data_IF_765607135824
#
_entry.id   IF_765607135824
#
_cell.length_a   1.000
_cell.length_b   1.000
_cell.length_c   1.000
_cell.angle_alpha   90.00
_cell.angle_beta   90.00
_cell.angle_gamma   90.00
#
_symmetry.space_group_name_H-M   'P 1'
#
loop_
_entity.id
_entity.type
_entity.pdbx_description
1 polymer ?
#
# COMPACT_ATOMS: atom_id res chain seq x y z
N UNK A 1 -30.63 -32.97 14.86
CA UNK A 1 -31.46 -32.15 15.31
C UNK A 1 -29.62 -31.73 16.08
N UNK A 2 -28.91 -30.36 14.99
CA UNK A 2 -27.65 -30.22 16.05
C UNK A 2 -27.33 -29.85 16.89
N UNK A 3 -27.09 -30.59 17.96
CA UNK A 3 -27.08 -30.04 19.72
C UNK A 3 -25.52 -29.86 19.92
N UNK A 4 -25.02 -28.95 20.51
CA UNK A 4 -24.10 -28.44 21.15
C UNK A 4 -24.09 -29.52 22.36
N UNK A 5 -23.46 -30.28 22.79
CA UNK A 5 -23.50 -30.69 24.51
C UNK A 5 -22.83 -30.25 25.44
N UNK A 6 -23.88 -29.93 26.26
CA UNK A 6 -23.85 -28.45 27.17
C UNK A 6 -22.21 -29.33 27.95
N UNK A 7 -21.69 -30.71 28.12
CA UNK A 7 -20.35 -30.67 28.68
C UNK A 7 -19.70 -30.05 27.88
N UNK A 8 -19.50 -29.27 26.23
CA UNK A 8 -18.58 -28.65 25.70
C UNK A 8 -18.84 -27.70 25.60
N UNK A 9 -19.66 -26.92 26.08
CA UNK A 9 -19.65 -25.06 26.69
C UNK A 9 -18.85 -24.67 27.59
N UNK A 10 -17.94 -24.05 27.21
CA UNK A 10 -16.58 -22.76 28.53
C UNK A 10 -17.57 -21.95 28.47
N UNK A 11 -17.94 -21.66 29.90
CA UNK A 11 -18.58 -20.50 30.37
C UNK A 11 -17.81 -19.49 30.74
N UNK A 12 -17.22 -18.47 30.19
CA UNK A 12 -16.57 -17.54 30.72
C UNK A 12 -16.81 -16.73 31.58
N UNK A 13 -16.12 -16.53 32.95
CA UNK A 13 -15.82 -15.69 33.76
C UNK A 13 -14.68 -15.40 33.99
N UNK A 14 -14.05 -14.22 35.25
CA UNK A 14 -12.92 -13.62 35.52
C UNK A 14 -12.22 -14.84 35.85
N UNK A 15 -12.24 -15.90 36.39
CA UNK A 15 -11.43 -17.15 36.90
C UNK A 15 -11.57 -17.93 35.77
N UNK A 16 -12.10 -17.96 34.81
CA UNK A 16 -12.59 -18.95 33.72
C UNK A 16 -11.03 -19.01 32.71
N UNK A 17 -10.35 -18.25 32.84
CA UNK A 17 -9.37 -17.55 31.95
C UNK A 17 -7.90 -17.60 32.15
N UNK A 18 -7.07 -18.72 31.51
CA UNK A 18 -5.52 -18.63 31.67
C UNK A 18 -4.86 -17.48 31.77
N UNK A 19 -4.28 -16.97 33.06
CA UNK A 19 -3.06 -15.70 33.04
C UNK A 19 -2.02 -15.56 32.83
N UNK A 20 -1.38 -16.84 33.14
CA UNK A 20 0.16 -16.75 33.71
C UNK A 20 1.38 -16.56 32.57
N UNK A 21 1.69 -15.60 32.46
CA UNK A 21 2.97 -15.24 31.41
C UNK A 21 2.95 -14.25 30.12
N UNK A 22 3.36 -14.90 28.86
CA UNK A 22 3.15 -14.37 28.14
C UNK A 22 2.07 -15.50 27.08
N UNK A 23 1.85 -14.62 25.31
CA UNK A 23 0.89 -15.68 24.68
C UNK A 23 1.49 -17.28 24.74
N UNK A 24 2.51 -17.32 24.44
CA UNK A 24 2.90 -19.09 24.43
C UNK A 24 3.23 -19.81 25.69
N UNK A 25 3.43 -18.99 26.69
CA UNK A 25 3.33 -19.72 27.70
C UNK A 25 1.49 -20.28 28.01
N UNK A 26 0.95 -18.92 28.22
CA UNK A 26 -0.71 -19.55 28.46
C UNK A 26 -0.96 -20.60 27.59
N UNK A 27 -0.78 -20.93 26.03
CA UNK A 27 -0.84 -21.60 24.99
C UNK A 27 -0.29 -22.84 25.62
N UNK A 28 0.46 -22.72 26.13
CA UNK A 28 0.83 -24.17 26.87
C UNK A 28 -0.04 -24.86 27.76
N UNK A 29 -1.04 -24.22 28.49
CA UNK A 29 -1.85 -24.44 29.83
C UNK A 29 -3.56 -24.95 29.51
N UNK A 30 -3.51 -24.86 27.75
CA UNK A 30 -4.74 -25.75 27.66
C UNK A 30 -5.43 -24.91 26.43
N UNK A 31 -7.06 -25.37 25.88
CA UNK A 31 -7.53 -24.92 25.34
C UNK A 31 -8.54 -23.89 26.39
N UNK A 32 -9.07 -22.53 25.87
CA UNK A 32 -9.83 -21.90 26.70
C UNK A 32 -9.56 -20.23 26.15
N UNK A 33 -10.27 -19.51 27.45
CA UNK A 33 -10.34 -18.04 27.08
C UNK A 33 -9.09 -17.78 27.80
N UNK A 34 -8.12 -16.29 27.27
CA UNK A 34 -7.06 -16.35 28.12
C UNK A 34 -6.93 -14.74 27.92
N UNK A 35 -6.15 -14.39 29.32
CA UNK A 35 -6.30 -12.90 29.26
C UNK A 35 -4.70 -12.63 29.99
N UNK A 36 -3.84 -12.44 28.97
CA UNK A 36 -2.52 -12.45 29.42
C UNK A 36 -2.03 -10.45 29.41
N UNK A 37 -1.28 -9.92 30.70
CA UNK A 37 -0.75 -8.80 30.99
C UNK A 37 0.51 -8.69 31.25
N UNK A 38 1.32 -9.89 31.73
CA UNK A 38 3.05 -9.72 32.42
C UNK A 38 3.62 -10.79 31.79
N UNK A 39 4.73 -10.43 31.43
CA UNK A 39 5.44 -11.51 31.39
C UNK A 39 6.26 -11.34 30.11
N UNK A 40 6.48 -9.95 29.29
CA UNK A 40 7.00 -9.63 27.89
C UNK A 40 6.65 -10.65 26.89
N UNK A 41 7.76 -10.68 25.97
CA UNK A 41 7.30 -11.74 24.75
C UNK A 41 6.73 -11.58 23.85
N UNK A 42 6.27 -12.56 23.03
CA UNK A 42 5.09 -12.55 21.54
C UNK A 42 4.23 -11.98 21.75
N UNK A 43 4.18 -10.78 22.13
CA UNK A 43 2.64 -10.43 22.08
C UNK A 43 2.54 -9.77 21.02
N UNK A 44 1.05 -9.62 20.11
CA UNK A 44 1.02 -9.38 18.93
C UNK A 44 1.68 -7.84 18.50
N UNK A 45 1.78 -7.20 17.86
CA UNK A 45 2.72 -6.33 16.98
C UNK A 45 1.96 -5.01 18.13
N UNK A 46 2.58 -4.11 18.60
CA UNK A 46 1.72 -3.02 19.36
C UNK A 46 0.63 -2.98 20.55
N UNK A 47 0.73 -4.49 20.98
CA UNK A 47 0.13 -4.71 22.62
C UNK A 47 1.34 -5.40 23.38
N UNK A 48 0.10 -4.93 24.71
CA UNK A 48 0.71 -5.24 25.82
C UNK A 48 -0.15 -5.94 27.05
N UNK A 49 -1.11 -6.53 26.41
CA UNK A 49 -2.16 -6.75 27.52
C UNK A 49 -3.28 -7.12 26.56
N UNK A 50 -3.49 -8.55 26.58
CA UNK A 50 -4.26 -9.09 25.22
C UNK A 50 -5.57 -10.29 26.34
N UNK A 51 -6.75 -9.75 25.47
CA UNK A 51 -7.66 -11.14 26.06
C UNK A 51 -8.14 -12.24 24.20
N UNK A 52 -8.55 -12.97 24.50
CA UNK A 52 -9.03 -13.80 23.43
C UNK A 52 -9.34 -15.53 24.44
N UNK A 53 -9.11 -15.97 22.74
CA UNK A 53 -8.86 -17.54 23.09
C UNK A 53 -8.18 -18.36 22.65
N UNK A 54 -7.88 -19.16 22.96
CA UNK A 54 -6.76 -20.15 22.13
C UNK A 54 -7.43 -21.78 21.94
N UNK A 55 -6.77 -22.53 20.77
CA UNK A 55 -7.09 -23.91 21.06
C UNK A 55 -5.94 -24.98 20.49
N UNK A 56 -6.11 -25.81 21.78
CA UNK A 56 -4.76 -26.36 21.90
C UNK A 56 -4.83 -27.98 21.77
N UNK A 57 -4.18 -28.41 20.76
CA UNK A 57 -3.83 -30.16 19.88
C UNK A 57 -2.34 -29.87 20.57
N UNK A 58 -2.44 -30.97 21.78
CA UNK A 58 -0.90 -31.07 22.37
C UNK A 58 -0.24 -33.23 22.11
N UNK A 59 0.54 -33.58 21.73
CA UNK A 59 0.96 -35.14 20.87
C UNK A 59 1.86 -35.26 22.29
N UNK A 60 2.41 -34.79 23.23
CA UNK A 60 3.13 -34.90 24.27
C UNK A 60 4.63 -34.56 24.13
N UNK A 61 4.97 -34.56 22.47
CA UNK A 61 6.15 -33.65 22.41
C UNK A 61 6.29 -32.72 21.19
N UNK A 62 4.93 -32.13 20.92
CA UNK A 62 4.60 -30.92 19.66
C UNK A 62 3.92 -30.52 20.02
N UNK A 63 3.41 -29.13 19.80
CA UNK A 63 1.81 -28.70 20.06
C UNK A 63 1.71 -27.99 18.44
N UNK A 64 -0.08 -28.17 18.21
CA UNK A 64 -0.58 -27.71 17.37
C UNK A 64 -1.77 -26.38 17.58
N UNK A 65 -2.19 -26.08 16.98
CA UNK A 65 -3.12 -24.50 17.37
C UNK A 65 -3.39 -23.76 17.26
N UNK A 66 -4.55 -22.77 17.59
CA UNK A 66 -4.51 -20.98 17.24
C UNK A 66 -4.26 -20.39 18.37
N UNK A 67 -4.27 -19.12 18.53
CA UNK A 67 -4.55 -18.12 19.00
C UNK A 67 -5.00 -16.89 18.87
N UNK A 68 -6.55 -16.72 19.02
CA UNK A 68 -7.07 -15.54 18.73
C UNK A 68 -7.34 -14.52 19.81
N UNK A 69 -6.20 -13.57 19.68
CA UNK A 69 -6.29 -12.33 20.61
C UNK A 69 -6.12 -10.82 20.57
N UNK A 70 -6.47 -9.96 21.30
CA UNK A 70 -6.83 -8.32 20.83
C UNK A 70 -6.92 -7.75 21.67
N UNK A 71 -5.79 -6.38 22.02
CA UNK A 71 -5.48 -5.90 22.98
C UNK A 71 -6.95 -5.25 24.08
N UNK A 72 -6.93 -5.84 25.48
CA UNK A 72 -7.96 -5.28 26.42
C UNK A 72 -8.68 -4.29 26.29
N UNK A 73 -8.12 -3.35 25.78
CA UNK A 73 -8.89 -1.85 25.80
C UNK A 73 -8.86 -1.08 24.48
N UNK A 74 -8.53 -1.93 23.37
CA UNK A 74 -8.70 -1.27 22.09
C UNK A 74 -9.38 -2.42 21.19
N UNK A 75 -11.21 -1.59 21.06
CA UNK A 75 -11.82 -2.15 19.92
C UNK A 75 -10.80 -2.35 18.16
N UNK A 76 -11.25 -3.41 17.79
CA UNK A 76 -10.54 -3.25 16.29
C UNK A 76 -8.95 -3.71 16.15
N UNK A 77 -8.74 -4.47 17.32
CA UNK A 77 -7.52 -4.93 17.14
C UNK A 77 -7.52 -6.63 17.34
N UNK A 78 -7.98 -7.56 16.26
CA UNK A 78 -8.17 -8.97 17.02
C UNK A 78 -6.70 -9.36 15.91
N UNK A 79 -5.81 -10.42 16.46
CA UNK A 79 -4.91 -10.80 15.83
C UNK A 79 -5.00 -12.61 16.01
N UNK A 80 -4.63 -12.91 15.07
CA UNK A 80 -4.63 -14.92 14.91
C UNK A 80 -3.26 -15.48 14.95
N UNK A 81 -2.50 -16.29 15.26
CA UNK A 81 -1.54 -16.90 14.84
C UNK A 81 -1.73 -18.45 15.32
N UNK A 82 -0.76 -19.91 14.25
CA UNK A 82 -1.03 -20.94 14.95
C UNK A 82 0.68 -21.10 15.09
N UNK A 83 0.35 -22.33 15.66
CA UNK A 83 1.29 -22.95 15.98
C UNK A 83 1.12 -24.63 15.32
N UNK A 84 2.29 -24.71 14.47
CA UNK A 84 2.52 -26.72 13.87
C UNK A 84 3.73 -26.95 14.46
N UNK A 85 3.65 -28.11 15.34
CA UNK A 85 4.60 -28.82 15.16
C UNK A 85 5.38 -27.92 16.33
N UNK A 86 5.09 -27.18 17.06
CA UNK A 86 6.00 -26.04 18.14
C UNK A 86 6.15 -25.18 17.52
N UNK A 87 6.55 -25.11 15.81
CA UNK A 87 6.67 -23.75 15.20
C UNK A 87 5.74 -22.86 15.32
N UNK A 88 5.84 -21.52 15.42
CA UNK A 88 4.60 -20.46 15.47
C UNK A 88 4.87 -19.87 14.52
N UNK A 89 3.79 -19.65 13.41
CA UNK A 89 3.72 -18.09 12.77
C UNK A 89 3.69 -16.69 13.68
N UNK A 90 4.27 -15.98 12.89
CA UNK A 90 3.74 -14.83 13.45
C UNK A 90 2.13 -14.16 13.77
N UNK A 91 2.17 -12.87 14.63
CA UNK A 91 0.84 -12.99 14.84
C UNK A 91 -0.30 -11.91 13.04
N UNK A 92 -0.83 -12.12 12.85
CA UNK A 92 -1.57 -11.27 11.83
C UNK A 92 -3.00 -10.95 12.56
N UNK A 93 -2.62 -9.91 11.88
CA UNK A 93 -4.12 -8.47 11.91
C UNK A 93 -4.93 -9.05 11.62
N UNK A 94 -6.58 -9.15 11.73
CA UNK A 94 -7.60 -9.43 10.76
C UNK A 94 -8.34 -8.28 11.37
N UNK A 95 -8.37 -7.72 10.12
CA UNK A 95 -9.11 -6.14 9.55
C UNK A 95 -10.58 -6.74 8.93
N UNK A 96 -11.39 -6.24 10.17
CA UNK A 96 -13.21 -6.26 9.77
C UNK A 96 -14.04 -5.05 9.48
N UNK A 97 -13.19 -4.55 9.19
CA UNK A 97 -13.42 -2.95 8.44
C UNK A 97 -12.59 -2.55 6.66
N UNK A 98 -13.45 -1.92 6.19
CA UNK A 98 -12.22 -1.19 4.56
C UNK A 98 -11.08 -0.56 5.23
N UNK A 99 -10.73 -0.80 6.56
CA UNK A 99 -9.36 -0.49 6.63
C UNK A 99 -8.74 -1.75 6.13
N UNK A 100 -7.42 -1.30 5.12
CA UNK A 100 -6.39 -1.96 5.05
C UNK A 100 -5.21 -1.07 4.94
N UNK A 101 -4.49 -0.77 5.53
CA UNK A 101 -3.53 -0.05 5.70
C UNK A 101 -2.32 -0.38 4.69
N UNK A 102 -2.47 -1.61 4.16
CA UNK A 102 -1.49 -1.86 3.00
C UNK A 102 -2.58 -2.68 1.79
N UNK A 103 -3.91 -2.40 1.88
CA UNK A 103 -4.38 -3.03 0.73
C UNK A 103 -4.53 -2.34 -0.37
N UNK A 104 -5.30 -0.84 0.45
CA UNK A 104 -5.11 0.25 -0.65
C UNK A 104 -3.75 1.07 -0.98
N UNK A 105 -2.69 0.46 -0.89
CA UNK A 105 -1.10 0.45 -1.51
C UNK A 105 -0.93 0.08 -2.63
N UNK A 106 -2.49 -0.19 -3.67
CA UNK A 106 -2.28 -1.01 -5.26
C UNK A 106 -3.04 -0.24 -6.11
N UNK A 107 -3.58 1.31 -6.00
CA UNK A 107 -4.23 1.81 -6.58
C UNK A 107 -5.42 2.47 -6.28
N UNK A 108 -5.88 3.82 -5.99
CA UNK A 108 -5.77 4.55 -6.92
C UNK A 108 -5.41 6.13 -6.48
N UNK A 109 -4.50 6.68 -7.10
CA UNK A 109 -4.43 8.06 -6.67
C UNK A 109 -5.13 9.15 -7.18
N UNK A 110 -6.34 8.62 -7.55
CA UNK A 110 -7.46 10.00 -7.63
C UNK A 110 -8.08 9.97 -7.04
N UNK A 111 -8.83 9.37 -5.29
CA UNK A 111 -9.63 9.29 -4.61
C UNK A 111 -10.05 11.14 -4.37
N UNK A 112 -9.33 12.09 -4.80
CA UNK A 112 -9.10 13.45 -3.88
C UNK A 112 -9.33 14.19 -5.24
N UNK A 113 -9.65 13.98 -6.21
CA UNK A 113 -10.04 14.95 -7.62
C UNK A 113 -8.59 15.15 -8.02
N UNK A 114 -7.67 15.52 -7.57
CA UNK A 114 -5.97 15.33 -8.88
C UNK A 114 -4.97 15.03 -8.66
N UNK A 115 -4.14 13.99 -8.83
CA UNK A 115 -2.99 13.58 -9.35
C UNK A 115 -2.06 14.74 -9.34
N UNK A 116 -1.29 14.77 -8.59
CA UNK A 116 -0.07 16.03 -9.06
C UNK A 116 1.51 14.87 -9.18
N UNK A 117 1.84 15.83 -10.31
CA UNK A 117 3.09 14.79 -10.59
C UNK A 117 4.32 16.35 -10.26
N UNK A 118 5.00 16.31 -9.09
CA UNK A 118 6.19 16.90 -9.31
C UNK A 118 7.26 16.48 -9.63
N UNK A 119 8.24 17.17 -11.06
CA UNK A 119 9.17 16.55 -11.60
C UNK A 119 10.61 17.25 -11.53
N UNK A 120 11.62 16.73 -11.13
CA UNK A 120 12.91 17.15 -11.08
C UNK A 120 13.44 17.45 -12.69
N UNK A 121 14.37 17.73 -12.86
CA UNK A 121 15.65 18.34 -14.08
C UNK A 121 15.26 16.94 -15.09
N UNK A 122 14.45 16.13 -14.51
CA UNK A 122 14.12 14.85 -15.11
C UNK A 122 12.83 14.34 -15.91
N UNK A 123 11.64 15.48 -15.37
CA UNK A 123 10.40 15.75 -16.02
C UNK A 123 9.61 14.70 -15.76
N UNK A 124 8.73 14.27 -16.15
CA UNK A 124 7.55 13.00 -16.24
C UNK A 124 7.61 12.25 -17.34
N UNK A 125 7.99 11.00 -17.19
CA UNK A 125 7.83 9.91 -18.15
C UNK A 125 6.97 8.94 -17.90
N UNK A 126 6.15 8.97 -18.55
CA UNK A 126 5.41 7.86 -18.53
C UNK A 126 5.90 6.68 -19.94
N UNK A 127 6.34 5.48 -18.80
CA UNK A 127 6.79 4.20 -19.69
C UNK A 127 5.58 3.78 -20.23
N UNK A 128 5.75 2.86 -21.17
CA UNK A 128 4.25 1.67 -21.98
C UNK A 128 3.01 2.67 -22.23
N UNK A 129 3.31 3.52 -22.60
CA UNK A 129 2.15 4.42 -22.91
C UNK A 129 1.66 4.04 -24.71
N UNK A 130 1.23 2.49 -24.66
CA UNK A 130 0.62 1.64 -25.47
C UNK A 130 1.88 1.36 -26.87
N UNK A 131 2.78 0.16 -27.15
CA UNK A 131 3.40 -0.15 -27.77
C UNK A 131 4.90 -0.23 -27.07
N UNK A 132 5.98 -1.13 -27.39
CA UNK A 132 7.36 -1.09 -26.78
C UNK A 132 8.05 -0.13 -28.02
N UNK A 133 8.70 0.98 -26.54
CA UNK A 133 9.23 1.89 -27.28
C UNK A 133 8.57 3.38 -27.68
N UNK A 134 7.38 3.65 -27.32
CA UNK A 134 6.67 4.66 -27.42
C UNK A 134 6.83 5.55 -25.98
N UNK A 135 7.45 6.94 -26.06
CA UNK A 135 7.64 7.67 -25.06
C UNK A 135 6.89 9.21 -25.29
N UNK A 136 6.07 9.51 -24.31
CA UNK A 136 5.56 10.81 -24.13
C UNK A 136 6.39 11.60 -23.01
N UNK A 137 7.08 12.33 -23.04
CA UNK A 137 8.16 12.99 -22.73
C UNK A 137 7.46 14.72 -22.73
N UNK A 138 6.88 14.82 -21.35
CA UNK A 138 6.60 16.33 -21.18
C UNK A 138 7.56 16.79 -20.06
N UNK A 139 8.39 17.17 -19.90
CA UNK A 139 9.49 17.70 -19.71
C UNK A 139 10.02 19.10 -19.42
N UNK A 140 10.57 19.95 -18.40
CA UNK A 140 11.60 21.21 -18.53
C UNK A 140 12.93 21.24 -18.21
N UNK A 141 13.74 21.86 -19.49
CA UNK A 141 15.06 21.86 -19.21
C UNK A 141 15.76 23.11 -19.39
N UNK A 142 16.67 23.34 -18.17
CA UNK A 142 16.72 24.87 -17.45
C UNK A 142 15.66 25.82 -17.57
N UNK A 143 14.89 25.22 -17.22
CA UNK A 143 13.92 26.18 -16.57
C UNK A 143 12.71 26.51 -17.40
N UNK A 144 12.82 26.13 -18.94
CA UNK A 144 11.69 26.14 -19.79
C UNK A 144 10.97 24.34 -19.90
N UNK A 145 9.82 24.43 -19.87
CA UNK A 145 8.53 22.98 -20.16
C UNK A 145 9.11 23.07 -21.85
N UNK A 146 9.23 22.13 -22.14
CA UNK A 146 9.50 21.61 -24.03
C UNK A 146 9.87 20.57 -23.99
N UNK A 147 9.89 19.83 -25.61
CA UNK A 147 10.23 19.03 -26.02
C UNK A 147 11.69 18.91 -26.46
N UNK A 148 12.50 18.36 -25.38
CA UNK A 148 14.40 18.56 -26.16
C UNK A 148 15.47 17.47 -26.70
N UNK A 149 16.38 17.66 -27.67
CA UNK A 149 17.04 16.46 -28.41
C UNK A 149 16.03 15.47 -28.97
N UNK A 150 15.10 15.77 -29.61
CA UNK A 150 14.30 14.56 -30.16
C UNK A 150 13.85 15.11 -31.76
N UNK A 151 15.02 14.15 -32.72
CA UNK A 151 14.85 14.12 -34.02
C UNK A 151 13.42 14.38 -34.55
N UNK A 152 12.16 14.00 -33.97
CA UNK A 152 10.83 13.92 -34.58
C UNK A 152 10.00 14.71 -33.53
N UNK A 153 8.64 15.39 -33.74
CA UNK A 153 7.49 15.80 -32.67
C UNK A 153 6.64 15.50 -33.16
N UNK A 154 5.89 14.08 -33.05
CA UNK A 154 4.47 14.10 -33.97
C UNK A 154 3.26 14.35 -32.87
N UNK A 155 2.61 15.72 -33.36
CA UNK A 155 1.14 15.90 -32.28
C UNK A 155 -0.07 15.92 -33.35
N UNK A 156 -0.42 14.80 -33.18
CA UNK A 156 -1.84 14.77 -33.32
C UNK A 156 -3.21 15.90 -33.18
N UNK A 157 -3.96 15.66 -33.95
CA UNK A 157 -5.24 16.44 -33.62
C UNK A 157 -6.42 16.60 -34.33
N UNK A 158 -7.32 15.98 -33.71
CA UNK A 158 -9.04 15.94 -34.41
C UNK A 158 -9.22 17.16 -35.12
N UNK A 159 -8.88 18.27 -34.68
CA UNK A 159 -9.40 19.79 -35.41
C UNK A 159 -8.23 21.03 -35.63
N UNK A 160 -7.74 21.45 -34.51
CA UNK A 160 -6.39 21.88 -34.19
C UNK A 160 -5.08 22.41 -33.49
N UNK A 161 -3.93 22.30 -33.92
CA UNK A 161 -3.28 23.10 -33.20
C UNK A 161 -2.68 24.59 -33.21
N UNK A 162 -2.09 25.00 -32.53
CA UNK A 162 -1.83 26.18 -32.16
C UNK A 162 -0.39 26.29 -31.91
N UNK A 163 0.38 26.89 -32.42
CA UNK A 163 1.84 27.04 -32.45
C UNK A 163 1.89 28.70 -32.18
N UNK A 164 2.42 29.26 -31.26
CA UNK A 164 2.62 30.69 -30.67
C UNK A 164 4.19 30.84 -31.54
N UNK A 165 4.42 31.27 -32.38
CA UNK A 165 5.47 31.66 -32.69
C UNK A 165 5.99 33.28 -31.65
N UNK A 166 7.43 33.39 -31.14
CA UNK A 166 7.72 35.10 -30.22
C UNK A 166 7.92 35.60 -32.09
N UNK A 167 7.29 36.37 -32.31
CA UNK A 167 7.78 37.46 -33.35
C UNK A 167 9.48 37.92 -32.85
N UNK A 168 10.22 37.73 -33.70
CA UNK A 168 11.29 38.12 -33.30
C UNK A 168 11.70 39.32 -33.93
N UNK A 169 11.72 40.63 -33.42
CA UNK A 169 11.83 42.08 -33.82
C UNK A 169 12.43 42.17 -35.28
N UNK A 170 12.12 42.28 -36.56
CA UNK A 170 12.53 42.45 -37.86
C UNK A 170 13.72 43.52 -37.41
N UNK A 171 14.93 43.28 -37.14
CA UNK A 171 16.14 43.74 -37.58
C UNK A 171 16.20 44.50 -38.62
N UNK A 172 16.97 45.31 -39.04
CA UNK A 172 16.82 46.44 -40.66
C UNK A 172 17.58 45.59 -41.19
N UNK A 173 18.24 44.64 -41.31
CA UNK A 173 18.88 43.81 -42.24
C UNK A 173 17.70 42.36 -43.24
N UNK A 174 16.37 42.84 -43.00
CA UNK A 174 15.63 41.90 -43.85
C UNK A 174 15.26 42.66 -44.78
N UNK A 175 15.37 44.08 -45.03
CA UNK A 175 15.34 44.46 -46.24
C UNK A 175 16.09 44.35 -47.80
N UNK A 176 17.55 43.47 -47.47
CA UNK A 176 17.89 43.00 -48.45
C UNK A 176 17.62 41.88 -49.25
N UNK A 177 16.97 41.06 -48.81
CA UNK A 177 16.90 40.04 -49.35
C UNK A 177 15.35 39.90 -50.28
N UNK A 178 14.42 41.18 -50.09
CA UNK A 178 13.28 41.02 -50.95
C UNK A 178 13.96 42.25 -52.16
N UNK A 179 14.80 42.75 -52.34
CA UNK A 179 15.21 43.62 -53.29
C UNK A 179 15.65 43.23 -54.69
N UNK A 180 16.27 42.09 -54.39
CA UNK A 180 17.09 40.98 -55.69
C UNK A 180 16.43 39.52 -55.97
N UNK A 181 14.50 40.04 -56.11
CA UNK A 181 13.69 39.78 -57.17
C UNK A 181 13.11 40.29 -57.87
N UNK A 182 13.47 41.78 -57.89
CA UNK A 182 12.70 42.44 -59.21
C UNK A 182 13.74 42.81 -60.22
N UNK A 183 14.75 41.86 -60.44
CA UNK A 183 15.85 42.04 -61.62
C UNK A 183 16.34 41.07 -62.28
N UNK A 184 15.08 40.09 -62.37
CA UNK A 184 14.79 38.91 -63.22
C UNK A 184 13.37 38.49 -63.80
N UNK A 185 13.08 39.79 -64.52
CA UNK A 185 11.92 39.44 -65.71
C UNK A 185 12.48 40.32 -66.86
#
# INVERSE_FOLDING_TARGET
MDYVHASQIVYGDNNAKSIHGNPDSVFALGSGFIDVWDGGGTYPPGTSHVQGFQTRHSNLGNQWGIQLAGQYNQGGTIYTRGVNAGAWSPWYRIYTDGYRPYADSAGTLAAAGSSSFSTDNSGFHVINAEGSGSNVRLGSAWGRPGIYNSPHITIGSENTIYFLLSQAPLMPMARRFARRMERIA
#
